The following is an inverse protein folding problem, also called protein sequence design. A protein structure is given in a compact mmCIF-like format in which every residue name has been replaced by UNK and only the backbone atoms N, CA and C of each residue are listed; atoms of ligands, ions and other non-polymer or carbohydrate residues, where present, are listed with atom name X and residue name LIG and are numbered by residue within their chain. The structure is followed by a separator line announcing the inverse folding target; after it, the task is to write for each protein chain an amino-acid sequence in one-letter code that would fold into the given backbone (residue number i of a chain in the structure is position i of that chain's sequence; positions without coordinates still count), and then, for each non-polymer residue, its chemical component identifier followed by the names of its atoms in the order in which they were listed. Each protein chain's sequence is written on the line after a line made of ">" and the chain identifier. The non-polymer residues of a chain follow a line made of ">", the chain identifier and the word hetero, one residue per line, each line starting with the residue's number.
data_IF_873475366334
#
_entry.id   IF_873475366334
#
_cell.length_a   1.000
_cell.length_b   1.000
_cell.length_c   1.000
_cell.angle_alpha   90.00
_cell.angle_beta   90.00
_cell.angle_gamma   90.00
#
_symmetry.space_group_name_H-M   'P 1'
#
loop_
_entity.id
_entity.type
_entity.pdbx_description
1 polymer ?
#
# COMPACT_ATOMS: atom_id res chain seq x y z
N UNK A 1 15.57 7.56 16.22
CA UNK A 1 14.66 6.94 15.58
C UNK A 1 14.09 6.10 17.08
N UNK A 2 15.10 5.36 17.75
CA UNK A 2 14.62 4.23 18.99
C UNK A 2 13.67 4.63 19.72
N UNK A 3 13.93 6.21 20.15
CA UNK A 3 12.48 6.65 20.93
C UNK A 3 11.14 6.79 20.33
N UNK A 4 11.38 6.84 19.40
CA UNK A 4 10.20 7.21 17.97
C UNK A 4 9.60 5.67 18.08
N UNK A 5 9.95 5.09 17.56
CA UNK A 5 9.62 3.40 17.08
C UNK A 5 8.83 3.25 18.52
N UNK A 6 9.90 3.21 20.26
CA UNK A 6 9.04 3.28 21.34
C UNK A 6 7.94 3.55 21.35
N UNK A 7 7.82 5.20 20.89
CA UNK A 7 6.47 5.69 21.34
C UNK A 7 5.47 5.04 19.94
N UNK A 8 5.36 4.89 18.56
CA UNK A 8 4.88 4.13 18.33
C UNK A 8 4.36 3.13 18.24
N UNK A 9 5.00 1.88 18.86
CA UNK A 9 4.92 0.27 19.47
C UNK A 9 3.75 0.52 20.67
N UNK A 10 3.73 1.70 21.36
CA UNK A 10 3.33 1.98 22.34
C UNK A 10 1.79 2.12 22.28
N UNK A 11 1.73 3.38 21.14
CA UNK A 11 0.64 3.67 20.40
C UNK A 11 -0.05 2.63 19.93
N UNK A 12 0.51 1.61 19.28
CA UNK A 12 -0.14 0.65 18.47
C UNK A 12 -0.78 -0.18 19.21
N UNK A 13 -0.02 -0.85 20.07
CA UNK A 13 0.25 -1.77 21.45
C UNK A 13 -1.44 -1.15 22.30
N UNK A 14 -1.77 0.07 22.36
CA UNK A 14 -2.89 0.65 22.92
C UNK A 14 -4.12 0.30 22.10
N UNK A 15 -4.15 0.38 21.03
CA UNK A 15 -5.35 -0.63 19.71
C UNK A 15 -5.22 -1.72 19.45
N UNK A 16 -4.00 -2.79 19.32
CA UNK A 16 -4.48 -3.97 19.15
C UNK A 16 -2.93 -4.64 19.77
N UNK A 17 -3.08 -6.11 19.88
CA UNK A 17 -1.71 -6.98 19.78
C UNK A 17 -1.24 -7.29 18.42
N UNK A 18 0.30 -7.09 18.55
CA UNK A 18 0.71 -7.47 17.62
C UNK A 18 2.34 -8.35 17.98
N UNK A 19 2.87 -9.07 16.85
CA UNK A 19 4.32 -9.88 17.14
C UNK A 19 4.74 -9.02 16.22
N UNK A 20 6.44 -9.02 16.01
CA UNK A 20 7.61 -8.93 15.55
C UNK A 20 8.28 -9.90 15.05
N UNK A 21 8.73 -10.32 13.84
CA UNK A 21 9.26 -11.18 13.73
C UNK A 21 10.29 -11.14 12.27
N UNK A 22 11.64 -11.77 12.77
CA UNK A 22 12.72 -11.52 11.75
C UNK A 22 13.00 -12.72 10.88
N UNK A 23 12.68 -12.81 9.53
CA UNK A 23 12.81 -14.06 8.98
C UNK A 23 14.32 -14.21 8.14
N UNK A 24 14.93 -14.99 8.31
CA UNK A 24 16.05 -15.35 7.41
C UNK A 24 15.54 -15.35 5.86
N UNK A 25 16.53 -15.12 5.33
CA UNK A 25 16.38 -15.03 3.77
C UNK A 25 15.95 -16.74 2.77
N UNK A 26 16.09 -17.43 3.48
CA UNK A 26 15.84 -18.88 3.30
C UNK A 26 14.75 -19.33 3.40
N UNK A 27 13.87 -18.33 3.94
CA UNK A 27 12.57 -18.80 4.16
C UNK A 27 11.81 -17.39 3.66
N UNK A 28 11.93 -16.37 3.49
CA UNK A 28 11.32 -15.33 3.12
C UNK A 28 10.26 -15.67 2.31
N UNK A 29 10.60 -16.76 0.84
CA UNK A 29 9.16 -16.93 0.34
C UNK A 29 7.78 -17.09 0.91
N UNK A 30 7.55 -17.97 1.53
CA UNK A 30 7.24 -18.87 2.74
C UNK A 30 5.79 -17.69 3.44
N UNK A 31 6.78 -16.67 3.96
CA UNK A 31 6.30 -15.04 4.40
C UNK A 31 5.98 -14.38 3.52
N UNK A 32 5.81 -14.43 2.08
CA UNK A 32 5.46 -12.91 1.67
C UNK A 32 6.59 -12.04 1.17
N UNK A 33 7.87 -12.40 1.70
CA UNK A 33 9.15 -11.37 1.22
C UNK A 33 9.81 -11.50 0.05
N UNK A 34 9.95 -10.37 -0.10
CA UNK A 34 10.91 -10.19 -1.33
C UNK A 34 11.85 -8.88 -1.33
N UNK A 35 12.42 -9.17 -2.02
CA UNK A 35 13.44 -7.77 -2.45
C UNK A 35 12.71 -6.32 -1.89
N UNK A 36 11.96 -6.26 -2.88
CA UNK A 36 10.89 -5.35 -2.71
C UNK A 36 9.57 -5.48 -2.17
N UNK A 37 9.60 -6.05 -1.52
CA UNK A 37 8.95 -6.04 -0.26
C UNK A 37 8.94 -6.56 0.91
N UNK A 38 10.44 -6.39 1.58
CA UNK A 38 10.98 -6.69 2.76
C UNK A 38 10.54 -7.29 3.89
N UNK A 39 9.05 -6.92 3.83
CA UNK A 39 8.06 -6.70 5.17
C UNK A 39 6.82 -6.27 4.95
N UNK A 40 5.98 -7.13 6.08
CA UNK A 40 4.12 -7.69 5.34
C UNK A 40 3.83 -7.44 7.00
N UNK A 41 2.54 -7.28 6.98
CA UNK A 41 1.87 -7.72 7.85
C UNK A 41 0.78 -8.43 7.99
N UNK A 42 0.57 -9.33 8.42
CA UNK A 42 -0.46 -10.34 8.61
C UNK A 42 -1.65 -10.39 9.75
N UNK A 43 -3.00 -10.64 9.65
CA UNK A 43 -3.51 -10.79 10.54
C UNK A 43 -4.18 -12.43 10.80
N UNK A 44 -3.41 -13.14 11.97
CA UNK A 44 -3.34 -14.48 12.71
C UNK A 44 -4.58 -14.58 13.68
N UNK A 45 -5.74 -13.76 13.80
CA UNK A 45 -6.90 -14.12 14.29
C UNK A 45 -7.28 -13.02 15.37
N UNK A 46 -5.78 -13.05 16.51
CA UNK A 46 -6.44 -11.97 17.24
C UNK A 46 -5.17 -10.78 17.95
N UNK A 47 -3.60 -11.66 16.86
CA UNK A 47 -2.60 -11.08 17.20
C UNK A 47 -1.83 -10.75 15.78
N UNK A 48 -1.36 -9.57 15.37
CA UNK A 48 -0.90 -9.55 13.98
C UNK A 48 0.31 -9.51 14.27
N UNK A 49 0.74 -10.61 12.88
CA UNK A 49 2.15 -10.59 12.75
C UNK A 49 2.71 -9.74 11.88
N UNK A 50 4.10 -9.34 12.29
CA UNK A 50 4.85 -8.51 11.54
C UNK A 50 5.67 -8.93 11.48
N UNK A 51 6.63 -9.52 9.92
CA UNK A 51 7.35 -10.44 9.41
C UNK A 51 8.52 -9.18 8.64
N UNK A 52 9.54 -9.27 8.57
CA UNK A 52 10.88 -8.66 8.41
C UNK A 52 12.22 -9.12 8.06
N UNK A 53 12.49 -8.93 6.65
CA UNK A 53 13.73 -9.77 6.20
C UNK A 53 15.01 -9.22 7.32
N UNK A 54 15.48 -10.46 7.39
CA UNK A 54 16.95 -10.47 8.37
C UNK A 54 18.03 -9.36 7.62
N UNK A 55 18.18 -9.77 6.52
CA UNK A 55 19.14 -9.57 5.54
C UNK A 55 19.04 -7.72 5.79
N UNK A 56 18.00 -7.29 5.85
CA UNK A 56 17.95 -5.47 6.26
C UNK A 56 19.10 -5.10 7.49
N UNK A 57 19.83 -4.15 7.33
CA UNK A 57 20.07 -3.44 7.84
C UNK A 57 19.44 -2.96 9.23
N UNK A 58 19.98 -2.65 10.08
CA UNK A 58 19.62 -2.28 11.53
C UNK A 58 18.26 -0.89 11.11
N UNK A 59 18.49 0.15 10.49
CA UNK A 59 18.28 0.71 10.54
C UNK A 59 16.98 0.72 8.88
N UNK A 60 16.67 -0.09 8.15
CA UNK A 60 16.17 -0.66 7.27
C UNK A 60 15.05 -1.53 7.92
N UNK A 61 15.43 -2.29 9.22
CA UNK A 61 14.91 -3.18 9.81
C UNK A 61 13.68 -2.54 10.55
N UNK A 62 14.53 -1.00 11.13
CA UNK A 62 13.08 -0.04 11.94
C UNK A 62 12.38 0.43 11.01
N UNK A 63 12.92 1.15 9.85
CA UNK A 63 11.75 1.63 9.38
C UNK A 63 10.92 0.99 8.73
N UNK A 64 10.80 -0.71 8.00
CA UNK A 64 10.39 -1.44 7.64
C UNK A 64 9.35 -2.02 8.83
N UNK A 65 10.09 -2.01 10.66
CA UNK A 65 9.29 -2.50 11.04
C UNK A 65 7.92 -0.80 11.91
N UNK A 66 8.55 0.45 11.84
CA UNK A 66 7.46 1.31 11.60
C UNK A 66 6.74 2.08 10.50
N UNK A 67 7.17 1.19 9.72
CA UNK A 67 5.89 1.27 7.78
C UNK A 67 5.11 0.19 8.04
N UNK A 68 4.96 -1.08 8.79
CA UNK A 68 3.72 -1.86 9.18
C UNK A 68 2.79 -1.44 10.73
N UNK A 69 3.69 -0.76 11.46
CA UNK A 69 3.31 -0.79 12.54
C UNK A 69 2.32 0.74 12.01
N UNK A 70 3.08 1.44 11.01
CA UNK A 70 2.18 2.89 10.39
C UNK A 70 0.83 2.01 10.08
N UNK A 71 1.15 1.18 9.21
CA UNK A 71 0.06 0.56 8.38
C UNK A 71 -1.39 0.11 9.76
N UNK A 72 -1.25 -0.05 10.93
CA UNK A 72 -2.57 -0.63 11.50
C UNK A 72 -2.80 0.51 12.56
N UNK A 73 -1.72 1.60 12.65
CA UNK A 73 -1.74 2.70 13.28
C UNK A 73 -3.27 3.10 12.37
N UNK A 74 -3.31 4.11 11.52
CA UNK A 74 -3.80 4.70 10.19
C UNK A 74 -5.23 3.71 10.19
N UNK A 75 -5.35 2.31 10.40
CA UNK A 75 -6.43 1.15 10.16
C UNK A 75 -7.32 1.21 11.47
N UNK A 76 -6.07 1.42 12.80
CA UNK A 76 -7.19 1.76 14.09
C UNK A 76 -7.54 2.88 14.50
N UNK A 77 -6.89 3.89 14.58
CA UNK A 77 -6.68 4.77 15.19
C UNK A 77 -8.45 5.43 14.66
N UNK A 78 -9.33 5.63 15.54
CA UNK A 78 -11.17 6.75 15.35
C UNK A 78 -10.91 7.65 14.69
N UNK A 79 -11.39 8.12 13.35
CA UNK A 79 -12.00 6.94 12.49
C UNK A 79 -10.59 6.39 11.88
N UNK A 80 -10.78 5.24 11.18
CA UNK A 80 -9.57 4.57 11.09
C UNK A 80 -10.01 4.35 9.34
N UNK A 81 -8.73 4.58 8.75
CA UNK A 81 -8.79 4.05 7.20
C UNK A 81 -9.74 2.71 6.76
N UNK A 82 -10.47 2.60 5.70
CA UNK A 82 -11.23 2.13 5.10
C UNK A 82 -10.45 0.57 4.47
N UNK A 83 -10.32 -0.69 4.87
CA UNK A 83 -9.40 -1.75 3.58
C UNK A 83 -10.80 -2.31 3.44
N UNK A 84 -10.28 -2.91 2.07
CA UNK A 84 -10.95 -3.75 1.08
C UNK A 84 -10.86 -5.29 1.59
N UNK A 85 -12.02 -5.71 1.54
CA UNK A 85 -11.73 -7.24 0.61
C UNK A 85 -12.30 -7.82 -0.30
N UNK A 86 -11.78 -8.42 -0.86
CA UNK A 86 -12.86 -9.27 -1.99
C UNK A 86 -12.62 -10.80 -1.25
N UNK A 87 -14.34 -10.22 -1.57
CA UNK A 87 -15.57 -11.52 -1.36
C UNK A 87 -15.29 -12.77 -2.19
N UNK A 88 -15.09 -11.43 -3.62
CA UNK A 88 -13.92 -12.96 -4.81
C UNK A 88 -12.89 -13.22 -4.97
N UNK A 89 -12.63 -14.45 -3.94
CA UNK A 89 -11.66 -15.00 -3.75
C UNK A 89 -11.09 -15.21 -4.53
N UNK A 90 -12.00 -15.69 -5.92
CA UNK A 90 -11.77 -16.23 -6.75
C UNK A 90 -10.86 -15.94 -8.10
N UNK A 91 -10.94 -14.12 -8.05
CA UNK A 91 -10.03 -13.97 -9.19
C UNK A 91 -8.83 -12.99 -8.57
N UNK A 92 -7.72 -13.75 -9.23
CA UNK A 92 -6.71 -13.41 -8.19
C UNK A 92 -5.90 -11.48 -8.48
N UNK A 93 -6.25 -11.69 -10.01
CA UNK A 93 -5.89 -9.93 -10.99
C UNK A 93 -6.70 -9.29 -10.08
N UNK A 94 -8.28 -9.19 -9.80
CA UNK A 94 -8.97 -8.36 -8.81
C UNK A 94 -8.51 -8.05 -7.60
N UNK A 95 -7.84 -9.15 -6.71
CA UNK A 95 -7.35 -9.45 -5.72
C UNK A 95 -6.08 -8.45 -5.70
N UNK A 96 -5.22 -8.43 -6.69
CA UNK A 96 -4.04 -7.12 -6.91
C UNK A 96 -4.94 -6.14 -6.91
N UNK A 97 -5.50 -5.41 -7.60
CA UNK A 97 -5.95 -4.08 -7.79
C UNK A 97 -7.13 -3.61 -6.18
N UNK A 98 -7.06 -4.42 -5.58
CA UNK A 98 -7.75 -4.11 -4.08
C UNK A 98 -6.38 -3.95 -3.28
N UNK A 99 -5.36 -5.05 -3.35
CA UNK A 99 -4.30 -4.93 -2.67
C UNK A 99 -3.72 -2.95 -2.99
N UNK A 100 -3.43 -2.94 -4.40
CA UNK A 100 -3.28 -1.13 -4.91
C UNK A 100 -3.83 -0.72 -4.82
N UNK A 101 -4.96 -0.19 -4.39
CA UNK A 101 -5.81 0.75 -3.99
C UNK A 101 -5.28 1.21 -2.41
N UNK A 102 -5.85 0.20 -1.27
CA UNK A 102 -5.80 -0.24 -0.02
C UNK A 102 -4.15 0.79 -0.25
N UNK A 103 -2.52 0.06 -0.77
CA UNK A 103 -1.77 0.76 -0.47
C UNK A 103 -1.74 1.83 -0.95
N UNK A 104 -2.12 2.40 -1.91
CA UNK A 104 -2.21 3.64 -2.51
C UNK A 104 -2.99 4.62 -1.69
N UNK A 105 -3.94 4.01 -0.83
CA UNK A 105 -4.96 4.95 0.35
C UNK A 105 -4.22 5.22 1.65
N UNK A 106 -3.54 4.15 2.11
CA UNK A 106 -2.65 3.98 3.23
C UNK A 106 -1.39 5.11 2.89
N UNK A 107 -0.16 4.85 2.09
CA UNK A 107 0.99 4.81 2.22
C UNK A 107 1.17 6.31 2.33
N UNK A 108 0.62 7.40 1.77
CA UNK A 108 0.96 9.23 2.17
C UNK A 108 0.30 9.13 3.33
N UNK A 109 -0.43 8.75 3.63
CA UNK A 109 -1.33 9.14 4.66
C UNK A 109 0.07 8.58 6.15
N UNK A 110 0.36 7.01 6.03
CA UNK A 110 1.06 6.44 6.99
C UNK A 110 2.18 7.40 7.39
N UNK A 111 2.90 7.53 5.85
CA UNK A 111 4.35 8.26 5.19
C UNK A 111 4.23 9.53 6.56
N UNK A 112 3.22 10.52 5.92
CA UNK A 112 2.85 11.63 6.96
C UNK A 112 2.91 11.56 8.23
N UNK A 113 2.54 10.49 8.92
CA UNK A 113 2.02 10.28 10.09
C UNK A 113 3.48 10.18 10.62
N UNK A 114 3.96 9.03 10.43
CA UNK A 114 5.10 8.21 10.62
C UNK A 114 6.27 9.93 10.79
N UNK A 115 6.41 10.54 9.96
CA UNK A 115 7.22 11.38 9.83
C UNK A 115 6.49 12.76 10.57
N UNK A 116 5.67 13.26 10.67
CA UNK A 116 4.89 14.54 11.18
C UNK A 116 5.04 13.89 12.84
N UNK A 117 4.41 12.60 13.38
CA UNK A 117 4.25 12.71 14.72
C UNK A 117 4.98 11.65 15.27
N UNK A 118 5.96 11.08 14.65
CA UNK A 118 6.85 10.17 15.18
C UNK A 118 8.60 10.38 14.57
N UNK A 119 8.59 11.27 13.28
CA UNK A 119 10.18 12.07 13.15
C UNK A 119 10.69 10.40 12.69
N UNK A 120 10.12 10.04 12.03
CA UNK A 120 10.81 8.56 11.35
C UNK A 120 10.20 8.44 9.83
N UNK A 121 11.31 8.83 8.68
CA UNK A 121 11.28 9.06 7.24
C UNK A 121 11.07 7.35 6.79
N UNK A 122 10.57 7.67 5.75
CA UNK A 122 10.42 6.64 5.18
C UNK A 122 11.33 6.12 3.66
N UNK A 123 12.79 6.32 4.21
CA UNK A 123 13.85 6.32 2.87
C UNK A 123 13.79 4.82 2.48
N UNK A 124 13.87 3.65 3.00
CA UNK A 124 13.42 2.81 2.31
C UNK A 124 12.70 2.36 1.14
N UNK A 125 11.14 2.34 1.72
CA UNK A 125 10.19 2.61 0.87
C UNK A 125 9.92 3.17 -0.29
N UNK A 126 10.78 4.71 0.03
CA UNK A 126 10.60 5.70 -1.17
C UNK A 126 11.71 4.71 -2.31
N UNK A 127 12.65 4.64 -1.78
CA UNK A 127 13.96 3.82 -2.29
C UNK A 127 12.95 2.26 -3.06
N UNK A 128 12.48 1.68 -2.46
CA UNK A 128 12.04 0.66 -3.02
C UNK A 128 10.78 0.71 -4.19
N UNK A 129 10.03 1.95 -4.16
CA UNK A 129 9.44 2.26 -5.18
C UNK A 129 10.16 3.36 -5.86
N UNK A 130 11.29 3.68 -6.20
CA UNK A 130 12.15 4.15 -7.51
C UNK A 130 12.72 3.06 -8.12
N UNK A 131 13.18 1.94 -7.31
CA UNK A 131 13.37 0.95 -7.49
C UNK A 131 12.49 -0.13 -8.75
N UNK A 132 11.61 0.00 -8.21
CA UNK A 132 10.21 -0.99 -8.83
C UNK A 132 9.76 -0.37 -10.42
N UNK A 133 10.08 1.30 -10.43
CA UNK A 133 9.70 2.00 -11.68
C UNK A 133 10.76 1.60 -13.04
N UNK A 134 11.87 0.93 -12.53
CA UNK A 134 12.75 0.73 -14.18
C UNK A 134 12.36 -0.68 -14.76
N UNK A 135 11.51 -1.82 -13.91
CA UNK A 135 10.68 -2.73 -14.66
C UNK A 135 9.17 -2.43 -14.79
N UNK A 136 8.59 -1.38 -14.75
CA UNK A 136 6.97 -0.77 -14.65
C UNK A 136 7.20 -1.12 -16.54
N UNK A 137 8.05 -0.52 -17.12
CA UNK A 137 8.03 -0.46 -18.79
C UNK A 137 7.77 -2.05 -19.81
N UNK A 138 8.42 -2.71 -18.68
CA UNK A 138 8.65 -4.07 -19.22
C UNK A 138 7.06 -4.69 -18.75
N UNK A 139 6.72 -5.07 -17.66
CA UNK A 139 5.23 -5.50 -17.03
C UNK A 139 4.12 -4.72 -18.02
N UNK A 140 3.52 -3.80 -18.38
CA UNK A 140 3.11 -2.67 -18.71
C UNK A 140 2.68 -3.74 -20.39
N UNK A 141 4.11 -3.88 -20.83
CA UNK A 141 3.73 -4.70 -22.57
C UNK A 141 3.55 -5.84 -22.04
N UNK A 142 3.91 -6.42 -20.99
CA UNK A 142 3.71 -8.25 -21.29
C UNK A 142 2.14 -8.15 -20.93
N UNK A 143 1.59 -6.87 -19.96
CA UNK A 143 -0.13 -7.35 -19.28
C UNK A 143 -0.70 -6.50 -20.84
N UNK A 144 -0.38 -5.69 -21.84
CA UNK A 144 -0.96 -5.69 -22.73
C UNK A 144 -1.02 -6.75 -23.86
N UNK A 145 -0.21 -7.43 -24.06
CA UNK A 145 0.33 -8.79 -25.04
C UNK A 145 -0.88 -9.66 -24.54
N UNK A 146 -1.29 -9.43 -23.13
CA UNK A 146 -1.97 -10.19 -22.29
C UNK A 146 -3.52 -9.95 -22.29
N UNK A 147 -3.66 -8.35 -22.70
CA UNK A 147 -5.13 -8.25 -22.50
C UNK A 147 -5.62 -8.53 -21.46
N UNK A 148 -4.70 -8.43 -20.25
CA UNK A 148 -4.94 -8.24 -18.93
C UNK A 148 -5.55 -6.96 -18.18
N UNK A 149 -6.47 -6.05 -18.86
CA UNK A 149 -7.05 -5.21 -17.95
C UNK A 149 -7.57 -4.55 -16.66
N UNK A 150 -7.22 -5.71 -15.79
CA UNK A 150 -7.46 -5.40 -14.68
C UNK A 150 -5.77 -5.26 -13.81
N UNK A 151 -4.91 -6.01 -14.26
CA UNK A 151 -3.61 -5.74 -13.98
C UNK A 151 -3.04 -4.47 -14.33
N UNK A 152 -3.51 -4.06 -15.75
CA UNK A 152 -3.12 -2.55 -16.33
C UNK A 152 -3.87 -1.41 -15.41
N UNK A 153 -5.18 -1.64 -14.66
CA UNK A 153 -5.82 -1.38 -13.66
C UNK A 153 -4.91 -0.77 -12.57
N UNK A 154 -4.48 -1.96 -12.20
CA UNK A 154 -3.48 -2.04 -10.82
C UNK A 154 -2.13 -1.27 -11.10
N UNK A 155 -1.53 -1.63 -11.85
CA UNK A 155 -0.82 -0.55 -12.21
C UNK A 155 -0.71 0.83 -12.62
N UNK A 156 -1.77 0.98 -13.07
CA UNK A 156 -2.54 2.65 -12.92
C UNK A 156 -2.22 2.90 -11.58
N UNK A 157 -2.60 2.60 -10.54
CA UNK A 157 -2.84 3.04 -8.94
C UNK A 157 -1.58 2.35 -8.51
N UNK A 158 -0.84 1.77 -8.85
CA UNK A 158 0.58 1.67 -8.83
C UNK A 158 1.15 2.47 -8.86
N UNK A 159 1.58 2.95 -10.05
CA UNK A 159 1.93 4.65 -10.13
C UNK A 159 1.70 5.69 -9.48
N UNK A 160 0.22 5.76 -9.39
CA UNK A 160 -0.46 7.24 -8.55
C UNK A 160 0.05 6.98 -7.06
N UNK A 161 0.11 5.59 -6.71
CA UNK A 161 0.87 5.53 -5.37
C UNK A 161 2.70 5.96 -4.93
N UNK A 162 3.08 5.24 -5.88
CA UNK A 162 4.65 6.31 -6.03
C UNK A 162 4.39 7.34 -6.33
N UNK A 163 3.89 8.14 -7.36
CA UNK A 163 3.57 9.43 -7.33
C UNK A 163 3.34 10.72 -6.34
N UNK A 164 2.01 9.81 -5.51
CA UNK A 164 2.04 10.74 -4.08
C UNK A 164 2.57 10.31 -2.83
N UNK A 165 3.87 9.17 -3.11
CA UNK A 165 4.81 9.15 -2.05
C UNK A 165 5.58 9.47 -2.32
N UNK A 166 6.67 9.72 -3.74
CA UNK A 166 8.01 9.77 -3.89
C UNK A 166 7.56 11.48 -4.74
N UNK A 167 8.14 12.38 -4.52
CA UNK A 167 7.92 13.59 -5.51
C UNK A 167 9.12 13.93 -6.39
N UNK A 168 9.57 13.27 -6.45
CA UNK A 168 11.03 13.10 -7.23
C UNK A 168 10.81 11.94 -8.10
N UNK A 169 9.35 11.15 -8.59
CA UNK A 169 9.46 9.96 -9.71
C UNK A 169 8.49 10.99 -10.54
N UNK A 170 7.68 12.42 -10.91
CA UNK A 170 6.67 12.79 -11.27
C UNK A 170 7.00 12.48 -12.85
N UNK A 171 8.34 13.08 -13.11
CA UNK A 171 8.64 12.76 -14.23
C UNK A 171 8.98 11.50 -14.91
N UNK A 172 9.00 10.32 -14.12
CA UNK A 172 9.05 9.32 -14.67
C UNK A 172 8.17 8.84 -14.70
N UNK A 173 7.11 8.72 -13.43
CA UNK A 173 5.47 8.18 -13.73
C UNK A 173 4.88 8.43 -15.08
N UNK A 174 5.18 9.63 -15.16
CA UNK A 174 4.36 10.67 -16.30
C UNK A 174 5.15 10.00 -18.29
N UNK A 175 6.47 9.04 -17.94
CA UNK A 175 6.60 8.65 -18.94
C UNK A 175 5.84 7.45 -19.75
N UNK A 176 5.88 6.20 -18.03
CA UNK A 176 5.14 5.21 -18.20
C UNK A 176 3.68 5.39 -18.35
N UNK A 177 2.94 6.28 -17.76
CA UNK A 177 1.36 6.45 -18.41
C UNK A 177 1.51 6.80 -20.02
N UNK A 178 2.31 7.36 -20.98
CA UNK A 178 2.13 7.26 -21.83
C UNK A 178 1.89 5.79 -22.77
N UNK A 179 2.50 4.48 -21.85
CA UNK A 179 2.56 3.24 -22.35
C UNK A 179 1.43 3.03 -22.70
N UNK A 180 0.01 3.00 -21.89
CA UNK A 180 -0.86 2.30 -22.22
C UNK A 180 -1.98 3.53 -21.44
N UNK A 181 -3.31 3.34 -22.27
CA UNK A 181 -4.80 4.04 -22.22
C UNK A 181 -5.10 3.60 -21.03
N UNK A 182 -5.54 2.57 -20.52
CA UNK A 182 -5.93 2.02 -19.12
C UNK A 182 -5.20 2.17 -18.07
N UNK A 183 -3.83 1.96 -17.96
CA UNK A 183 -3.19 2.37 -16.84
C UNK A 183 -3.08 4.19 -17.01
N UNK A 184 -3.47 4.64 -17.95
CA UNK A 184 -3.34 6.18 -17.73
C UNK A 184 -4.33 6.71 -16.79
N UNK A 185 -5.47 6.13 -17.17
CA UNK A 185 -7.30 6.60 -17.02
C UNK A 185 -7.42 5.57 -15.54
N UNK A 186 -6.97 4.68 -15.32
CA UNK A 186 -7.06 4.28 -13.45
C UNK A 186 -5.85 5.11 -13.07
N UNK A 187 -4.63 5.87 -13.20
CA UNK A 187 -3.92 6.39 -12.31
C UNK A 187 -5.13 7.63 -12.56
N UNK A 188 -5.50 8.67 -13.00
CA UNK A 188 -5.93 9.53 -13.32
C UNK A 188 -7.26 9.36 -12.16
N UNK A 189 -8.60 8.79 -12.72
CA UNK A 189 -9.06 7.90 -11.61
C UNK A 189 -9.13 8.01 -10.40
N UNK A 190 -7.39 7.28 -9.81
CA UNK A 190 -7.02 7.53 -8.72
C UNK A 190 -6.85 8.80 -8.07
N UNK A 191 -5.97 9.65 -8.68
CA UNK A 191 -5.63 11.01 -8.34
C UNK A 191 -6.95 11.78 -8.14
N UNK A 192 -8.27 11.67 -9.25
CA UNK A 192 -9.28 12.31 -9.12
C UNK A 192 -10.23 11.74 -7.45
N UNK A 193 -10.21 10.51 -7.49
CA UNK A 193 -10.81 9.92 -6.17
C UNK A 193 -10.46 9.55 -4.88
N UNK A 194 -9.48 8.94 -5.10
CA UNK A 194 -8.45 8.09 -3.61
C UNK A 194 -7.92 8.93 -2.90
N UNK A 195 -7.13 10.62 -3.45
CA UNK A 195 -6.46 10.96 -3.03
C UNK A 195 -7.37 12.42 -1.96
N UNK A 196 -8.68 11.92 -2.00
CA UNK A 196 -9.88 12.57 -1.34
C UNK A 196 -10.00 11.84 0.25
N UNK A 197 -9.74 10.86 0.71
CA UNK A 197 -9.12 10.07 1.66
C UNK A 197 -8.25 10.72 2.58
N UNK A 198 -8.84 11.16 3.35
CA UNK A 198 -8.05 11.23 4.81
C UNK A 198 -8.35 11.12 6.08
N UNK A 199 -7.23 10.86 6.96
CA UNK A 199 -7.21 10.41 8.55
C UNK A 199 -8.77 11.26 9.32
N UNK A 200 -9.35 11.13 9.95
CA UNK A 200 -10.57 11.98 10.43
C UNK A 200 -11.93 12.01 9.77
N UNK A 201 -11.77 11.39 8.49
CA UNK A 201 -13.19 11.25 7.88
C UNK A 201 -14.18 9.50 7.73
N UNK A 202 -15.34 10.37 8.01
CA UNK A 202 -16.14 9.06 8.29
C UNK A 202 -16.04 8.10 7.01
N UNK A 203 -16.07 6.43 7.60
CA UNK A 203 -16.23 5.81 6.52
C UNK A 203 -16.76 5.47 6.03
N UNK A 204 -18.40 6.04 5.65
CA UNK A 204 -19.24 6.13 4.44
C UNK A 204 -18.52 7.21 3.76
N UNK A 205 -17.65 8.25 3.92
CA UNK A 205 -16.70 9.00 3.55
C UNK A 205 -16.36 8.67 2.06
N UNK A 206 -15.45 7.89 2.73
CA UNK A 206 -14.24 7.10 2.05
C UNK A 206 -14.60 5.79 1.45
N UNK A 207 -15.28 5.20 1.65
CA UNK A 207 -16.54 4.10 0.73
C UNK A 207 -17.02 4.96 -0.19
N UNK A 208 -17.61 6.25 -0.24
CA UNK A 208 -18.14 7.45 -1.15
C UNK A 208 -16.66 7.16 -2.48
N UNK A 209 -15.53 7.44 -2.06
CA UNK A 209 -14.46 7.71 -2.89
C UNK A 209 -13.83 6.62 -3.95
N UNK A 210 -14.10 5.43 -3.09
CA UNK A 210 -13.30 4.00 -3.44
C UNK A 210 -14.63 3.89 -4.37
N UNK A 211 -16.09 3.52 -4.66
CA UNK A 211 -17.08 3.25 -5.18
C UNK A 211 -16.77 4.36 -6.34
N UNK A 212 -16.65 5.44 -6.17
CA UNK A 212 -16.58 6.76 -7.22
C UNK A 212 -15.16 6.44 -8.22
N UNK A 213 -14.26 5.80 -7.64
CA UNK A 213 -13.07 5.47 -8.05
C UNK A 213 -12.79 3.70 -9.02
N UNK A 214 -13.90 2.95 -8.32
CA UNK A 214 -13.80 1.37 -8.82
C UNK A 214 -15.15 1.71 -10.13
N UNK A 215 -16.32 2.60 -10.04
CA UNK A 215 -16.73 2.71 -11.05
C UNK A 215 -16.04 3.26 -12.23
N UNK A 216 -15.21 4.59 -12.12
CA UNK A 216 -14.90 5.28 -13.25
C UNK A 216 -13.59 4.30 -13.99
N UNK A 217 -13.11 3.45 -13.07
CA UNK A 217 -12.47 2.53 -13.85
C UNK A 217 -13.07 1.35 -14.21
N UNK A 218 -14.38 0.91 -14.00
CA UNK A 218 -15.46 0.14 -15.01
C UNK A 218 -16.19 -1.06 -13.93
N UNK A 219 -15.96 -0.86 -12.78
CA UNK A 219 -17.02 -1.83 -11.87
C UNK A 219 -18.03 -1.86 -11.88
N UNK A 220 -18.86 -2.29 -11.72
CA UNK A 220 -20.66 -1.76 -11.52
C UNK A 220 -20.61 -2.49 -10.24
N UNK A 221 -20.03 -3.87 -9.28
CA UNK A 221 -20.51 -4.16 -8.16
C UNK A 221 -19.80 -3.32 -7.05
N UNK A 222 -20.69 -3.08 -6.14
CA UNK A 222 -20.14 -2.34 -5.07
C UNK A 222 -19.34 -3.61 -4.25
N UNK A 223 -18.29 -3.03 -4.10
CA UNK A 223 -17.24 -3.93 -3.22
C UNK A 223 -17.55 -4.31 -2.12
N UNK A 224 -17.36 -4.95 -1.04
CA UNK A 224 -17.80 -5.57 0.42
C UNK A 224 -16.63 -4.10 0.85
N UNK A 225 -16.93 -4.18 1.86
CA UNK A 225 -15.95 -3.40 2.66
C UNK A 225 -15.86 -3.82 4.71
N UNK A 226 -14.96 -4.25 5.12
CA UNK A 226 -14.84 -4.39 6.61
C UNK A 226 -14.34 -3.42 7.24
N UNK A 227 -14.55 -3.31 8.17
CA UNK A 227 -13.77 -2.91 9.33
C UNK A 227 -12.34 -4.11 10.33
N UNK A 228 -11.56 -3.47 9.66
CA UNK A 228 -10.23 -4.06 11.03
C UNK A 228 -10.37 -4.28 12.06
#
# INVERSE_FOLDING_TARGET
>A
MLNSLERLRLDVQSLCNYNVHLIPLEKAEAYGLFSQSPAQVTNEGIVWQIFILESLSNEERLEAEAHELGHLLVYYRPPGLITMDSIVMFDEDIHVLICRIDNAISHKLLIDELETNYNISSGLHIQLMETSLEDIRAEIRNLVARKNNKLLQAMGVYLFDIARTNMNASARVDQKLQLNTTVKHAFKSAQLHLSQIKLGQSQTIQHQYVNKFMKAIGYQEELDYFLL
#
